data_IF_706950875524
#
_entry.id   IF_706950875524
#
_cell.length_a   1.000
_cell.length_b   1.000
_cell.length_c   1.000
_cell.angle_alpha   90.00
_cell.angle_beta   90.00
_cell.angle_gamma   90.00
#
_symmetry.space_group_name_H-M   'P 1'
#
loop_
_entity.id
_entity.type
_entity.pdbx_description
1 polymer ?
#
# COMPACT_ATOMS: atom_id res chain seq x y z
N UNK A 1 -40.17 -41.50 -56.43
CA UNK A 1 -39.11 -42.26 -56.51
C UNK A 1 -38.38 -41.15 -56.56
N UNK A 2 -38.45 -39.87 -57.27
CA UNK A 2 -37.58 -38.48 -57.11
C UNK A 2 -37.39 -37.85 -56.15
N UNK A 3 -38.60 -37.76 -55.60
CA UNK A 3 -38.66 -36.77 -53.77
C UNK A 3 -37.46 -37.14 -52.51
N UNK A 4 -37.63 -38.75 -52.64
CA UNK A 4 -36.54 -39.48 -51.35
C UNK A 4 -35.09 -39.50 -51.45
N UNK A 5 -34.69 -39.13 -53.09
CA UNK A 5 -33.24 -38.89 -53.24
C UNK A 5 -32.70 -37.26 -53.14
N UNK A 6 -33.86 -36.65 -53.45
CA UNK A 6 -34.08 -34.94 -52.68
C UNK A 6 -33.38 -34.81 -51.04
N UNK A 7 -34.09 -35.37 -50.68
CA UNK A 7 -34.27 -35.70 -48.62
C UNK A 7 -33.06 -36.53 -48.60
N UNK A 8 -32.16 -37.14 -49.38
CA UNK A 8 -31.04 -38.16 -48.64
C UNK A 8 -29.69 -37.17 -49.08
N UNK A 9 -29.70 -36.27 -50.21
CA UNK A 9 -29.30 -35.55 -50.51
C UNK A 9 -28.87 -34.03 -49.51
N UNK A 10 -30.06 -33.61 -48.92
CA UNK A 10 -30.14 -32.74 -48.07
C UNK A 10 -29.48 -33.06 -46.36
N UNK A 11 -29.49 -33.89 -46.44
CA UNK A 11 -29.45 -34.78 -45.01
C UNK A 11 -27.74 -35.02 -45.37
N UNK A 12 -27.52 -35.58 -45.94
CA UNK A 12 -25.43 -35.92 -46.52
C UNK A 12 -25.10 -34.59 -46.78
N UNK A 13 -25.65 -33.47 -47.09
CA UNK A 13 -24.78 -31.94 -47.52
C UNK A 13 -24.95 -31.32 -45.70
N UNK A 14 -25.95 -31.41 -45.16
CA UNK A 14 -25.67 -30.95 -43.64
C UNK A 14 -24.73 -31.99 -43.26
N UNK A 15 -24.53 -33.25 -43.14
CA UNK A 15 -23.72 -34.06 -42.52
C UNK A 15 -22.10 -33.49 -43.04
N UNK A 16 -22.03 -33.04 -44.42
CA UNK A 16 -20.42 -32.26 -45.39
C UNK A 16 -20.27 -30.91 -44.16
N UNK A 17 -21.46 -30.29 -43.74
CA UNK A 17 -20.59 -28.73 -42.99
C UNK A 17 -20.23 -29.12 -41.72
N UNK A 18 -18.62 -29.21 -42.56
CA UNK A 18 -17.25 -29.15 -41.65
C UNK A 18 -17.61 -28.51 -40.30
N UNK A 19 -18.18 -29.43 -38.77
CA UNK A 19 -18.10 -29.03 -37.71
C UNK A 19 -16.48 -28.19 -37.62
N UNK A 20 -16.45 -26.82 -37.87
CA UNK A 20 -15.08 -26.81 -38.15
C UNK A 20 -14.67 -26.81 -36.39
N UNK A 21 -13.75 -27.58 -35.72
CA UNK A 21 -13.49 -27.66 -34.93
C UNK A 21 -13.53 -26.03 -33.97
N UNK A 22 -14.22 -25.66 -33.45
CA UNK A 22 -13.99 -24.32 -32.83
C UNK A 22 -12.43 -24.17 -32.13
N UNK A 23 -11.68 -23.23 -33.05
CA UNK A 23 -10.27 -23.10 -32.53
C UNK A 23 -10.05 -22.62 -30.77
N UNK A 24 -9.77 -23.67 -30.00
CA UNK A 24 -9.11 -22.81 -28.63
C UNK A 24 -8.92 -21.53 -28.38
N UNK A 25 -9.22 -20.78 -27.65
CA UNK A 25 -9.12 -19.35 -27.07
C UNK A 25 -8.69 -19.65 -25.79
N UNK A 26 -7.87 -18.53 -25.67
CA UNK A 26 -7.27 -18.40 -24.14
C UNK A 26 -7.58 -16.91 -23.56
N UNK A 27 -7.90 -17.28 -21.97
CA UNK A 27 -8.30 -15.91 -21.44
C UNK A 27 -7.21 -16.08 -19.93
N UNK A 28 -6.95 -14.91 -19.73
CA UNK A 28 -5.99 -14.89 -18.38
C UNK A 28 -6.70 -13.99 -17.34
N UNK A 29 -7.15 -14.55 -16.27
CA UNK A 29 -7.92 -14.05 -15.24
C UNK A 29 -7.68 -13.75 -13.69
N UNK A 30 -6.64 -12.49 -13.02
CA UNK A 30 -6.39 -12.26 -12.39
C UNK A 30 -7.03 -12.25 -11.01
N UNK A 31 -6.44 -13.23 -9.89
CA UNK A 31 -7.76 -13.36 -8.78
C UNK A 31 -7.86 -12.80 -7.48
N UNK A 32 -6.81 -11.68 -7.74
CA UNK A 32 -6.55 -11.11 -6.15
C UNK A 32 -6.11 -9.50 -6.47
N UNK A 33 -6.46 -8.63 -5.66
CA UNK A 33 -5.73 -7.14 -5.52
C UNK A 33 -3.87 -7.88 -5.73
N UNK A 34 -3.55 -7.31 -6.26
CA UNK A 34 -2.12 -7.55 -6.44
C UNK A 34 -0.95 -6.58 -5.50
N UNK A 35 -1.51 -5.61 -4.83
CA UNK A 35 -0.97 -4.90 -4.35
C UNK A 35 -0.48 -5.49 -2.75
N UNK A 36 -0.88 -6.94 -2.57
CA UNK A 36 -0.30 -7.19 -1.55
C UNK A 36 0.19 -8.71 -1.78
N UNK A 37 0.85 -8.76 -3.34
CA UNK A 37 1.47 -10.13 -3.92
C UNK A 37 3.01 -9.89 -3.61
N UNK A 38 3.39 -11.62 -2.84
CA UNK A 38 4.69 -11.47 -3.26
C UNK A 38 5.09 -11.99 -4.48
N UNK A 39 6.39 -11.68 -4.50
CA UNK A 39 6.84 -12.11 -5.92
C UNK A 39 7.49 -13.18 -6.07
N UNK A 40 7.61 -13.77 -4.48
CA UNK A 40 8.46 -15.44 -4.53
C UNK A 40 7.51 -15.94 -4.98
N UNK A 41 6.07 -16.11 -5.14
CA UNK A 41 5.18 -15.95 -5.89
C UNK A 41 5.13 -16.54 -7.44
N UNK A 42 6.04 -15.74 -8.03
CA UNK A 42 6.37 -15.70 -9.25
C UNK A 42 7.86 -16.28 -10.11
N UNK A 43 8.10 -16.90 -8.55
CA UNK A 43 9.82 -17.93 -8.47
C UNK A 43 9.63 -18.92 -8.86
N UNK A 44 8.96 -19.22 -9.83
CA UNK A 44 9.48 -20.51 -10.58
C UNK A 44 10.14 -21.42 -10.58
N UNK A 45 11.17 -21.31 -9.90
CA UNK A 45 11.99 -22.23 -9.34
C UNK A 45 11.80 -22.96 -8.63
N UNK A 46 10.27 -23.33 -8.21
CA UNK A 46 9.79 -24.58 -7.36
C UNK A 46 8.53 -24.74 -8.41
N UNK A 47 8.53 -24.80 -9.48
CA UNK A 47 7.65 -25.72 -10.35
C UNK A 47 5.66 -24.91 -9.93
N UNK A 48 6.27 -23.12 -9.40
CA UNK A 48 4.46 -22.96 -9.13
C UNK A 48 3.74 -23.45 -7.87
N UNK A 49 4.35 -25.22 -7.28
CA UNK A 49 3.52 -26.16 -6.69
C UNK A 49 3.57 -25.31 -5.00
N UNK A 50 2.08 -25.29 -4.69
CA UNK A 50 2.07 -24.84 -3.24
C UNK A 50 2.27 -23.26 -3.47
N UNK A 51 2.21 -22.45 -4.27
CA UNK A 51 2.31 -20.95 -4.07
C UNK A 51 0.58 -20.17 -4.12
N UNK A 52 0.81 -19.31 -4.14
CA UNK A 52 -0.55 -18.66 -3.77
C UNK A 52 -1.79 -18.55 -5.30
N UNK A 53 -2.20 -18.63 -5.24
CA UNK A 53 -3.14 -18.86 -6.73
C UNK A 53 -3.20 -17.28 -6.96
N UNK A 54 -2.40 -16.75 -8.50
CA UNK A 54 -2.56 -15.43 -8.61
C UNK A 54 -3.21 -15.31 -9.54
N UNK A 55 -3.63 -16.38 -10.58
CA UNK A 55 -3.87 -15.94 -11.84
C UNK A 55 -4.97 -17.64 -12.18
N UNK A 56 -6.01 -17.35 -13.08
CA UNK A 56 -6.53 -18.31 -13.62
C UNK A 56 -6.18 -18.42 -14.99
N UNK A 57 -6.16 -19.23 -15.84
CA UNK A 57 -6.19 -19.51 -17.37
C UNK A 57 -7.86 -20.34 -17.74
N UNK A 58 -8.20 -19.70 -18.59
CA UNK A 58 -9.31 -20.25 -19.42
C UNK A 58 -8.91 -20.58 -20.83
N UNK A 59 -8.91 -21.80 -21.09
CA UNK A 59 -8.94 -22.44 -22.51
C UNK A 59 -10.40 -23.09 -22.43
N UNK A 60 -11.00 -22.61 -24.04
CA UNK A 60 -11.83 -22.77 -24.46
C UNK A 60 -11.97 -23.36 -26.01
N UNK A 61 -12.26 -24.31 -26.76
CA UNK A 61 -12.68 -25.39 -26.09
C UNK A 61 -11.60 -26.19 -25.08
N UNK A 62 -11.72 -27.24 -24.19
CA UNK A 62 -11.55 -28.04 -23.56
C UNK A 62 -11.11 -29.49 -23.80
N UNK A 63 -10.04 -29.86 -23.82
CA UNK A 63 -9.51 -31.38 -24.16
C UNK A 63 -8.86 -31.73 -25.87
N UNK A 64 -8.51 -30.16 -26.08
CA UNK A 64 -7.80 -30.32 -27.06
C UNK A 64 -6.38 -30.52 -27.13
N UNK A 65 -5.40 -31.05 -28.04
CA UNK A 65 -3.77 -30.91 -27.54
C UNK A 65 -3.00 -30.05 -27.75
N UNK A 66 -2.83 -29.29 -26.74
CA UNK A 66 -2.02 -28.06 -27.08
C UNK A 66 -0.84 -28.18 -26.37
N UNK A 67 0.39 -26.77 -26.54
CA UNK A 67 1.05 -26.29 -25.65
C UNK A 67 1.42 -25.10 -25.41
N UNK A 68 1.69 -24.53 -24.44
CA UNK A 68 1.32 -23.30 -23.89
C UNK A 68 3.10 -22.41 -23.82
N UNK A 69 2.74 -21.26 -24.13
CA UNK A 69 4.38 -20.47 -24.13
C UNK A 69 4.00 -19.43 -23.03
N UNK A 70 4.26 -18.88 -22.38
CA UNK A 70 4.32 -17.88 -21.35
C UNK A 70 5.53 -16.62 -21.29
N UNK A 71 5.35 -15.77 -20.80
CA UNK A 71 6.24 -14.60 -20.64
C UNK A 71 6.23 -13.70 -19.88
N UNK A 72 6.69 -13.43 -18.75
CA UNK A 72 6.45 -12.63 -17.85
C UNK A 72 7.84 -11.42 -17.81
N UNK A 73 7.22 -10.20 -18.33
CA UNK A 73 8.01 -9.28 -18.11
C UNK A 73 8.07 -8.61 -17.17
N UNK A 74 9.06 -7.02 -16.54
CA UNK A 74 8.83 -6.07 -15.17
C UNK A 74 9.29 -5.46 -16.54
N UNK A 75 8.84 -4.01 -15.76
CA UNK A 75 9.54 -2.48 -16.44
C UNK A 75 9.12 -1.57 -14.57
N UNK A 76 10.81 -1.16 -14.69
CA UNK A 76 10.58 -0.61 -13.37
C UNK A 76 9.70 0.67 -12.63
N UNK A 77 9.67 1.11 -14.05
CA UNK A 77 8.64 2.39 -13.68
C UNK A 77 8.19 2.72 -15.07
N UNK A 78 7.22 3.79 -15.46
CA UNK A 78 6.16 3.43 -15.91
C UNK A 78 7.08 4.40 -17.71
N UNK A 79 8.45 4.96 -17.46
CA UNK A 79 9.55 5.65 -18.28
C UNK A 79 10.33 4.68 -18.89
N UNK A 80 10.53 3.27 -17.67
CA UNK A 80 12.07 2.23 -17.99
C UNK A 80 11.70 1.51 -18.92
N UNK A 81 12.96 0.69 -19.52
CA UNK A 81 12.52 -0.51 -20.47
C UNK A 81 11.80 -1.73 -20.07
N UNK A 82 11.09 -2.35 -20.53
CA UNK A 82 10.00 -3.82 -20.17
C UNK A 82 11.60 -4.82 -20.42
N UNK A 83 12.04 -5.56 -19.33
CA UNK A 83 12.84 -6.46 -18.98
C UNK A 83 11.65 -7.62 -19.25
N UNK A 84 12.44 -8.88 -19.77
CA UNK A 84 11.92 -10.15 -19.48
C UNK A 84 12.92 -10.87 -18.42
N UNK A 85 11.01 -11.46 -17.50
CA UNK A 85 11.89 -11.95 -15.81
C UNK A 85 11.85 -13.23 -16.69
N UNK A 86 10.79 -14.24 -17.01
CA UNK A 86 10.76 -15.43 -17.05
C UNK A 86 10.07 -15.44 -18.16
N UNK A 87 10.72 -16.76 -19.23
CA UNK A 87 9.69 -17.35 -20.18
C UNK A 87 9.40 -18.58 -20.21
N UNK A 88 8.89 -19.90 -20.22
CA UNK A 88 8.62 -21.03 -20.28
C UNK A 88 7.82 -21.67 -21.30
N UNK A 89 7.69 -22.83 -21.48
CA UNK A 89 7.43 -23.60 -22.19
C UNK A 89 6.87 -24.87 -21.61
N UNK A 90 5.62 -25.52 -21.64
CA UNK A 90 4.84 -26.53 -21.73
C UNK A 90 4.94 -27.45 -22.09
N UNK A 91 5.08 -29.14 -21.84
CA UNK A 91 5.34 -29.84 -22.67
C UNK A 91 3.47 -30.13 -23.24
N UNK A 92 3.23 -30.96 -23.81
CA UNK A 92 1.63 -31.09 -24.63
C UNK A 92 1.14 -31.80 -23.98
N UNK A 93 -0.31 -31.00 -23.94
CA UNK A 93 -1.13 -31.24 -22.48
C UNK A 93 -2.96 -31.53 -23.29
N UNK A 94 -3.83 -31.26 -22.52
CA UNK A 94 -5.06 -31.54 -22.63
C UNK A 94 -5.72 -30.44 -22.17
N UNK A 95 -6.04 -29.71 -23.32
CA UNK A 95 -6.73 -28.34 -23.06
C UNK A 95 -7.79 -28.07 -21.98
N UNK A 96 -7.43 -27.55 -20.50
CA UNK A 96 -8.41 -27.43 -20.00
C UNK A 96 -8.18 -25.50 -18.97
N UNK A 97 -8.95 -25.51 -18.42
CA UNK A 97 -8.90 -24.19 -17.22
C UNK A 97 -7.87 -24.55 -16.36
N UNK A 98 -6.90 -23.83 -15.99
CA UNK A 98 -6.23 -24.14 -14.53
C UNK A 98 -5.64 -23.09 -14.37
N UNK A 99 -5.33 -22.96 -12.89
CA UNK A 99 -4.59 -22.08 -11.80
C UNK A 99 -3.44 -21.87 -12.00
N UNK A 100 -2.57 -20.60 -11.67
CA UNK A 100 -1.17 -20.72 -11.44
C UNK A 100 -0.37 -21.48 -11.36
N UNK A 101 -0.42 -22.13 -9.59
CA UNK A 101 -0.15 -23.33 -8.71
C UNK A 101 -0.06 -24.66 -9.49
N UNK A 102 -0.83 -24.74 -10.43
CA UNK A 102 -0.60 -25.88 -11.24
C UNK A 102 0.60 -26.14 -12.48
N UNK A 103 0.99 -24.83 -12.92
CA UNK A 103 1.91 -25.09 -13.92
C UNK A 103 3.45 -25.39 -13.33
N UNK A 104 3.66 -26.55 -13.84
CA UNK A 104 5.01 -27.17 -13.79
C UNK A 104 4.52 -28.38 -12.39
N UNK A 105 3.61 -28.55 -11.76
CA UNK A 105 3.13 -29.10 -10.35
C UNK A 105 2.41 -30.32 -10.96
N UNK A 106 1.12 -29.66 -12.00
CA UNK A 106 0.04 -30.68 -12.46
C UNK A 106 0.93 -31.95 -13.38
N UNK A 107 0.43 -33.62 -13.33
CA UNK A 107 0.96 -34.53 -13.47
C UNK A 107 0.78 -34.46 -15.33
N UNK A 108 -0.36 -33.55 -15.79
CA UNK A 108 -0.43 -32.89 -17.30
C UNK A 108 0.09 -31.58 -17.74
N UNK A 109 0.68 -30.82 -16.61
CA UNK A 109 0.71 -29.49 -17.31
C UNK A 109 2.16 -29.19 -16.51
N UNK A 110 2.96 -30.33 -17.39
CA UNK A 110 4.48 -30.05 -16.84
C UNK A 110 5.49 -29.02 -17.92
N UNK A 111 6.46 -28.44 -17.68
CA UNK A 111 7.39 -27.57 -18.30
C UNK A 111 8.54 -28.69 -19.31
N UNK A 112 8.12 -27.82 -20.53
CA UNK A 112 9.37 -28.01 -21.40
C UNK A 112 10.58 -27.57 -21.23
N UNK A 113 10.85 -26.45 -21.25
CA UNK A 113 12.09 -25.23 -21.25
C UNK A 113 11.39 -24.43 -20.40
N UNK A 114 12.70 -23.31 -19.35
CA UNK A 114 12.13 -22.51 -19.14
C UNK A 114 13.44 -21.45 -18.87
N UNK A 115 13.14 -20.17 -18.97
CA UNK A 115 14.23 -19.06 -18.74
C UNK A 115 14.43 -18.24 -17.70
N UNK A 116 15.10 -18.02 -16.63
CA UNK A 116 14.62 -17.09 -15.78
C UNK A 116 16.20 -16.27 -16.17
N UNK A 117 15.64 -15.03 -15.63
CA UNK A 117 16.70 -13.86 -15.60
C UNK A 117 16.78 -13.69 -13.71
N UNK A 118 17.73 -14.69 -13.45
CA UNK A 118 18.22 -14.69 -11.85
C UNK A 118 18.44 -13.07 -10.84
N UNK A 119 19.03 -12.52 -12.37
CA UNK A 119 20.07 -11.30 -11.22
C UNK A 119 18.65 -10.40 -11.42
N UNK A 120 17.54 -10.29 -12.62
CA UNK A 120 16.52 -9.72 -12.46
C UNK A 120 15.71 -10.17 -10.80
N UNK A 121 15.63 -11.33 -11.02
CA UNK A 121 14.33 -11.47 -10.11
C UNK A 121 15.21 -11.19 -8.80
N UNK A 122 16.29 -11.57 -8.32
CA UNK A 122 16.90 -11.03 -7.09
C UNK A 122 17.16 -9.82 -6.99
N UNK A 123 17.12 -8.71 -8.23
CA UNK A 123 16.70 -7.74 -7.64
C UNK A 123 15.17 -6.49 -7.70
N UNK A 124 14.48 -8.02 -7.97
CA UNK A 124 13.01 -7.71 -7.47
C UNK A 124 12.97 -7.98 -6.60
N UNK A 125 13.17 -9.06 -5.90
CA UNK A 125 13.19 -9.67 -4.82
C UNK A 125 13.55 -8.57 -3.60
N UNK A 126 14.43 -8.41 -3.70
CA UNK A 126 15.59 -7.86 -3.08
C UNK A 126 14.77 -6.20 -2.88
N UNK A 127 13.89 -5.46 -3.68
CA UNK A 127 13.03 -4.60 -3.69
C UNK A 127 12.07 -4.34 -2.38
N UNK A 128 11.73 -5.51 -2.00
CA UNK A 128 10.86 -5.79 -1.08
C UNK A 128 9.21 -5.86 -1.45
N UNK A 129 8.60 -4.40 -2.02
CA UNK A 129 7.74 -4.51 -2.29
C UNK A 129 8.04 -3.75 -4.32
N UNK A 130 7.03 -4.64 -5.19
CA UNK A 130 6.77 -3.88 -6.37
C UNK A 130 6.33 -2.57 -6.61
N UNK A 131 7.06 -2.03 -7.23
CA UNK A 131 7.29 -0.67 -7.93
C UNK A 131 7.30 -1.39 -9.88
N UNK A 132 6.25 -0.30 -10.62
CA UNK A 132 6.03 -0.66 -11.61
C UNK A 132 5.34 -1.57 -12.82
N UNK A 133 5.52 -1.65 -13.70
CA UNK A 133 4.81 -2.89 -14.54
C UNK A 133 4.97 -4.12 -14.59
N UNK A 134 4.52 -4.97 -14.54
CA UNK A 134 4.51 -6.70 -14.52
C UNK A 134 3.78 -6.75 -15.96
N UNK A 135 3.59 -7.29 -16.81
CA UNK A 135 3.31 -8.02 -18.09
C UNK A 135 3.30 -9.47 -18.08
N UNK A 136 2.10 -10.70 -17.98
CA UNK A 136 2.40 -11.66 -18.60
C UNK A 136 1.69 -11.92 -19.74
N UNK A 137 2.19 -12.70 -20.42
CA UNK A 137 1.49 -13.18 -21.90
C UNK A 137 1.38 -14.16 -21.86
N UNK A 138 0.52 -15.01 -22.42
CA UNK A 138 0.08 -16.59 -22.82
C UNK A 138 -0.10 -16.41 -24.29
N UNK A 139 0.02 -17.34 -24.84
CA UNK A 139 0.25 -17.75 -26.22
C UNK A 139 0.03 -19.17 -26.25
N UNK A 140 -1.63 -20.06 -27.27
CA UNK A 140 -1.83 -21.01 -27.08
C UNK A 140 -1.15 -21.62 -28.99
N UNK A 141 -0.43 -22.92 -28.60
CA UNK A 141 -0.03 -23.86 -29.74
C UNK A 141 -0.71 -24.91 -30.09
N UNK A 142 -0.91 -25.51 -31.40
CA UNK A 142 -1.38 -26.39 -31.47
C UNK A 142 -0.18 -27.34 -31.00
N UNK A 143 -0.39 -29.09 -31.01
CA UNK A 143 0.74 -29.85 -30.63
C UNK A 143 1.53 -30.01 -32.11
N UNK A 144 1.15 -29.44 -33.61
CA UNK A 144 1.80 -29.23 -34.24
C UNK A 144 2.76 -28.02 -34.90
N UNK A 145 2.85 -26.76 -33.63
CA UNK A 145 3.79 -25.53 -33.96
C UNK A 145 2.38 -24.49 -34.04
N UNK A 146 0.95 -24.91 -34.65
CA UNK A 146 0.48 -23.68 -35.20
C UNK A 146 -0.07 -22.87 -33.76
N UNK A 147 0.28 -21.85 -33.96
CA UNK A 147 -0.37 -20.86 -33.01
C UNK A 147 -1.93 -20.54 -33.16
N UNK A 148 -2.68 -20.72 -31.98
CA UNK A 148 -4.13 -20.39 -31.88
C UNK A 148 -4.70 -19.30 -31.69
N UNK A 149 -4.33 -18.99 -29.83
CA UNK A 149 -4.76 -17.67 -29.99
C UNK A 149 -3.78 -17.36 -28.65
N UNK A 150 -3.55 -15.76 -27.88
CA UNK A 150 -3.09 -15.50 -27.05
C UNK A 150 -3.55 -14.29 -26.02
N UNK A 151 -3.52 -14.50 -24.86
CA UNK A 151 -3.97 -13.18 -23.87
C UNK A 151 -2.57 -12.86 -23.14
N UNK A 152 -2.80 -11.42 -23.18
CA UNK A 152 -2.55 -10.83 -21.57
C UNK A 152 -2.71 -9.85 -21.16
N UNK A 153 -2.15 -9.92 -19.69
CA UNK A 153 -2.34 -9.02 -18.77
C UNK A 153 -1.62 -8.24 -18.27
N UNK A 154 -1.81 -6.54 -17.92
CA UNK A 154 -0.77 -5.85 -17.50
C UNK A 154 -1.55 -5.39 -15.77
N UNK A 155 -0.60 -5.10 -15.57
CA UNK A 155 -0.37 -4.72 -14.12
C UNK A 155 0.39 -3.40 -13.24
N UNK A 156 -0.31 -2.32 -13.04
CA UNK A 156 0.35 -1.50 -12.88
C UNK A 156 0.57 -1.50 -11.17
N UNK A 157 1.82 -1.82 -10.85
CA UNK A 157 2.11 -1.82 -9.58
C UNK A 157 2.56 -0.40 -9.00
N UNK A 158 1.39 0.56 -8.52
CA UNK A 158 1.95 1.69 -7.96
C UNK A 158 2.66 1.30 -6.88
N UNK A 159 3.98 1.97 -6.52
CA UNK A 159 4.09 2.55 -5.05
C UNK A 159 2.87 3.17 -4.76
N UNK A 160 2.38 3.32 -3.47
CA UNK A 160 2.03 4.39 -3.28
C UNK A 160 3.53 5.43 -2.75
N UNK A 161 3.75 6.48 -2.72
CA UNK A 161 5.21 6.94 -2.59
C UNK A 161 4.61 6.99 -1.28
N UNK A 162 5.86 6.83 -0.66
CA UNK A 162 6.04 6.67 0.71
C UNK A 162 5.61 8.45 1.20
N UNK A 163 4.47 8.24 1.68
CA UNK A 163 4.08 9.48 2.06
C UNK A 163 4.19 9.76 3.56
N UNK A 164 5.24 11.14 3.54
CA UNK A 164 5.45 11.48 5.33
C UNK A 164 4.75 12.36 5.45
N UNK A 165 4.08 12.58 6.62
CA UNK A 165 3.16 13.74 7.13
C UNK A 165 3.23 14.27 8.54
N UNK A 166 3.15 15.05 9.07
CA UNK A 166 3.63 15.95 9.96
C UNK A 166 1.87 15.68 11.08
N UNK A 167 2.43 14.88 12.23
CA UNK A 167 0.85 14.46 12.74
C UNK A 167 0.66 15.71 13.80
N UNK A 168 2.06 16.70 14.54
CA UNK A 168 1.96 17.63 15.24
C UNK A 168 3.07 18.63 14.73
N UNK A 169 2.92 19.47 14.85
CA UNK A 169 1.91 20.67 15.45
C UNK A 169 0.96 20.50 13.46
N UNK A 170 -0.62 21.05 14.42
CA UNK A 170 -1.46 20.93 13.34
C UNK A 170 -1.21 22.35 12.83
N UNK A 171 -1.86 22.56 11.37
CA UNK A 171 -1.82 24.19 10.71
C UNK A 171 -2.55 25.15 11.38
N UNK A 172 -2.00 26.12 12.21
CA UNK A 172 -2.95 27.42 13.00
C UNK A 172 -2.50 27.09 14.35
N UNK A 173 -2.30 25.87 15.13
CA UNK A 173 -1.59 25.82 16.59
C UNK A 173 -0.91 26.72 17.09
N UNK A 174 -1.17 26.83 18.07
CA UNK A 174 -0.18 27.26 19.03
C UNK A 174 0.72 26.73 20.12
N UNK A 175 2.21 27.09 20.43
CA UNK A 175 2.77 26.79 21.51
C UNK A 175 3.83 27.58 22.15
N UNK A 176 4.41 26.76 23.16
CA UNK A 176 4.82 27.57 24.06
C UNK A 176 6.59 27.38 23.49
N UNK A 177 6.73 28.92 23.26
CA UNK A 177 8.47 28.76 22.41
C UNK A 177 9.46 27.82 23.65
N UNK A 178 9.30 26.99 24.79
CA UNK A 178 9.76 26.42 25.04
C UNK A 178 9.13 25.18 25.07
N UNK A 179 8.01 25.10 24.55
CA UNK A 179 7.78 23.71 24.50
C UNK A 179 6.78 23.46 23.06
N UNK A 180 7.59 22.80 22.04
CA UNK A 180 6.87 22.76 20.32
C UNK A 180 7.21 21.08 20.30
N UNK A 181 6.35 20.29 20.45
CA UNK A 181 6.29 19.25 19.90
C UNK A 181 5.87 18.87 18.17
N UNK A 182 6.86 18.05 17.57
CA UNK A 182 6.67 17.51 16.41
C UNK A 182 6.91 16.08 16.01
N UNK A 183 5.87 15.64 15.47
CA UNK A 183 5.88 14.31 15.33
C UNK A 183 5.35 13.81 13.66
N UNK A 184 5.74 12.38 13.48
CA UNK A 184 5.46 12.49 11.93
C UNK A 184 4.95 11.17 11.57
N UNK A 185 4.67 10.73 10.49
CA UNK A 185 4.14 9.36 10.48
C UNK A 185 5.75 8.44 9.93
N UNK A 186 6.11 7.49 10.09
CA UNK A 186 7.46 6.76 10.13
C UNK A 186 6.90 5.99 8.75
N UNK A 187 7.98 6.23 7.97
CA UNK A 187 9.08 5.90 6.96
C UNK A 187 9.42 4.52 6.88
N UNK A 188 8.90 3.43 6.01
CA UNK A 188 9.99 2.18 6.02
C UNK A 188 11.13 2.65 5.22
N UNK A 189 11.94 2.00 5.73
CA UNK A 189 13.44 1.99 5.03
C UNK A 189 14.05 3.28 5.36
N UNK A 190 13.95 4.33 6.23
CA UNK A 190 14.20 5.80 6.11
C UNK A 190 15.61 5.31 6.74
N UNK A 191 16.71 5.95 6.15
CA UNK A 191 17.83 6.38 6.84
C UNK A 191 18.14 6.83 8.49
N UNK A 192 17.65 8.43 7.97
CA UNK A 192 17.30 9.45 9.04
C UNK A 192 16.32 10.23 8.48
N UNK A 193 15.63 11.17 9.43
CA UNK A 193 15.07 11.91 9.10
C UNK A 193 15.37 13.92 9.01
N UNK A 194 15.43 14.43 8.63
CA UNK A 194 16.12 15.83 8.63
C UNK A 194 15.00 17.13 8.71
N UNK A 195 14.95 18.02 9.20
CA UNK A 195 14.06 18.89 9.96
C UNK A 195 14.58 19.96 9.55
N UNK A 196 13.48 21.08 9.11
CA UNK A 196 14.12 22.56 8.45
C UNK A 196 12.68 22.99 9.02
N UNK A 197 12.88 24.26 9.83
CA UNK A 197 12.20 25.46 9.91
C UNK A 197 12.16 26.50 9.70
N UNK A 198 11.17 27.52 9.23
CA UNK A 198 11.36 28.90 9.09
C UNK A 198 10.52 29.96 9.35
N UNK A 199 10.69 31.06 9.80
CA UNK A 199 9.09 32.27 10.14
C UNK A 199 8.78 32.03 8.65
N UNK A 200 7.47 32.30 9.07
CA UNK A 200 6.51 32.33 8.15
C UNK A 200 5.60 34.05 8.46
N UNK A 201 6.09 34.96 7.49
CA UNK A 201 5.67 36.38 7.97
C UNK A 201 4.77 36.85 6.76
N UNK A 202 3.52 37.95 6.78
CA UNK A 202 2.91 38.13 6.22
C UNK A 202 3.49 38.91 5.07
N UNK A 203 2.56 38.47 3.47
CA UNK A 203 3.51 39.21 1.91
C UNK A 203 4.55 38.19 1.41
N UNK A 204 5.16 36.62 2.21
CA UNK A 204 5.21 35.26 1.40
C UNK A 204 3.89 34.81 1.08
N UNK A 205 4.43 34.54 -0.39
CA UNK A 205 3.91 34.10 -1.46
C UNK A 205 3.22 32.24 -0.96
N UNK A 206 4.53 31.61 -0.30
CA UNK A 206 4.12 30.23 0.34
C UNK A 206 4.80 29.99 1.87
N UNK A 207 4.32 28.40 2.06
CA UNK A 207 5.19 27.98 3.33
C UNK A 207 6.34 27.42 2.67
N UNK A 208 6.44 26.69 1.36
CA UNK A 208 7.37 26.68 1.25
C UNK A 208 8.48 27.44 0.06
N UNK A 209 8.31 28.89 -0.08
CA UNK A 209 8.83 29.91 -0.37
C UNK A 209 9.07 30.19 0.92
N UNK A 210 8.89 30.59 2.30
CA UNK A 210 9.19 31.08 3.61
C UNK A 210 10.79 29.72 4.03
N UNK A 211 10.07 28.70 4.22
CA UNK A 211 10.97 27.48 3.93
C UNK A 211 12.28 27.89 3.43
N UNK A 212 12.71 27.92 2.41
CA UNK A 212 13.78 28.48 1.40
C UNK A 212 14.68 29.68 1.42
N UNK A 213 13.71 31.03 2.02
CA UNK A 213 13.99 32.45 2.15
C UNK A 213 14.50 32.74 3.89
N UNK A 214 16.00 33.56 3.32
CA UNK A 214 16.63 34.29 4.09
C UNK A 214 17.67 32.68 5.11
N UNK A 215 17.85 33.20 6.27
CA UNK A 215 18.47 31.98 6.89
C UNK A 215 17.66 31.37 8.01
N UNK A 216 17.48 30.04 7.53
CA UNK A 216 16.64 29.36 8.43
C UNK A 216 16.37 29.12 9.79
N UNK A 217 15.68 29.13 10.75
CA UNK A 217 16.22 28.73 12.13
C UNK A 217 16.49 27.51 12.12
N UNK A 218 15.91 26.58 11.70
CA UNK A 218 16.37 25.13 11.82
C UNK A 218 16.71 24.76 10.55
N UNK A 219 18.31 24.36 10.16
CA UNK A 219 18.17 23.72 8.99
C UNK A 219 18.75 22.06 8.76
N UNK A 220 18.04 21.24 8.11
CA UNK A 220 18.08 19.96 8.14
C UNK A 220 18.96 19.58 9.35
N UNK A 221 18.44 19.93 10.33
CA UNK A 221 18.74 19.25 11.92
C UNK A 221 18.41 17.64 11.76
N UNK A 222 19.66 16.99 12.15
CA UNK A 222 19.25 15.36 11.59
C UNK A 222 18.28 14.90 13.05
N UNK A 223 17.50 14.17 13.14
CA UNK A 223 16.85 13.38 13.65
C UNK A 223 16.57 12.10 14.19
N UNK A 224 18.04 11.64 13.31
CA UNK A 224 17.90 10.12 13.17
C UNK A 224 16.63 8.90 12.71
N UNK A 225 16.45 7.92 13.87
CA UNK A 225 15.21 7.54 12.92
C UNK A 225 14.07 7.78 13.71
N UNK A 226 13.93 9.14 14.62
CA UNK A 226 12.99 9.29 15.71
C UNK A 226 11.91 9.86 14.67
N UNK A 227 10.53 9.63 15.43
CA UNK A 227 9.09 9.85 14.81
C UNK A 227 8.86 11.02 15.49
N UNK A 228 9.56 11.76 16.76
CA UNK A 228 8.96 13.11 17.44
C UNK A 228 10.14 13.30 18.19
N UNK A 229 9.79 14.89 18.27
CA UNK A 229 10.92 15.86 19.21
C UNK A 229 10.55 16.63 19.07
N UNK A 230 10.80 17.10 20.55
CA UNK A 230 10.52 18.85 21.16
C UNK A 230 11.46 19.61 19.97
N UNK A 231 11.31 20.49 19.24
CA UNK A 231 11.77 21.49 18.37
C UNK A 231 12.07 22.50 19.05
N UNK A 232 11.92 22.38 20.80
CA UNK A 232 12.51 23.41 21.42
C UNK A 232 13.62 22.98 21.67
N UNK A 233 14.47 21.86 21.68
CA UNK A 233 15.60 21.09 22.16
C UNK A 233 16.47 21.03 21.04
N UNK A 234 16.46 21.37 19.92
CA UNK A 234 16.99 21.07 18.63
C UNK A 234 18.04 22.12 18.85
N UNK A 235 19.21 22.14 18.26
CA UNK A 235 20.14 23.15 17.31
C UNK A 235 19.60 24.09 16.46
N UNK A 236 19.25 25.11 17.30
CA UNK A 236 18.81 26.94 16.15
C UNK A 236 19.94 27.30 15.70
N UNK A 237 19.45 27.84 14.76
CA UNK A 237 20.46 29.18 14.32
C UNK A 237 20.10 30.27 14.41
N UNK A 238 18.89 30.34 15.05
CA UNK A 238 18.13 31.55 14.99
C UNK A 238 17.33 31.11 16.53
N UNK A 239 17.03 32.19 17.63
CA UNK A 239 16.15 32.01 18.88
C UNK A 239 14.82 32.52 17.95
N UNK A 240 13.79 31.68 19.16
CA UNK A 240 12.68 31.18 19.27
C UNK A 240 11.60 32.95 19.89
N UNK A 241 10.90 33.34 19.44
CA UNK A 241 9.83 34.68 20.34
C UNK A 241 8.52 34.32 19.97
N UNK A 242 7.83 34.70 21.42
CA UNK A 242 6.58 34.73 21.08
C UNK A 242 6.48 35.90 19.96
N UNK A 243 4.57 35.27 19.37
CA UNK A 243 4.24 35.97 17.96
C UNK A 243 4.81 35.55 17.07
N UNK A 244 5.55 34.51 16.80
CA UNK A 244 6.31 34.42 15.83
C UNK A 244 5.47 32.96 14.95
N UNK A 245 5.23 33.33 13.66
CA UNK A 245 3.88 32.49 12.84
C UNK A 245 5.69 31.23 12.40
N UNK A 246 6.10 29.87 12.66
CA UNK A 246 6.66 29.34 12.10
C UNK A 246 5.76 28.43 11.15
N UNK A 247 6.91 27.76 10.00
CA UNK A 247 6.67 27.09 9.36
C UNK A 247 7.80 25.72 9.21
N UNK A 248 7.35 24.43 9.20
CA UNK A 248 8.21 23.05 9.56
C UNK A 248 8.04 22.08 8.04
N UNK A 249 9.06 21.75 7.84
CA UNK A 249 9.22 20.27 6.94
C UNK A 249 9.99 19.46 7.75
N UNK A 250 9.45 17.99 7.63
CA UNK A 250 9.92 17.07 7.52
C UNK A 250 10.40 16.38 6.21
N UNK A 251 11.88 15.98 6.01
CA UNK A 251 12.61 15.31 4.70
C UNK A 251 12.96 13.79 5.28
N UNK A 252 12.27 12.79 4.78
CA UNK A 252 12.82 11.35 4.80
C UNK A 252 14.02 11.06 3.96
N UNK A 253 15.01 10.90 4.44
CA UNK A 253 16.15 10.49 3.66
C UNK A 253 16.21 8.85 3.51
N UNK A 254 16.03 8.32 2.33
CA UNK A 254 15.58 6.44 2.10
C UNK A 254 16.79 6.27 1.40
N UNK A 255 16.63 4.86 1.14
CA UNK A 255 17.97 4.05 0.15
C UNK A 255 17.23 3.93 -0.75
N UNK A 256 17.55 4.31 -2.09
CA UNK A 256 16.79 3.68 -3.39
C UNK A 256 17.99 3.34 -4.46
N UNK A 257 17.98 2.24 -4.79
CA UNK A 257 19.05 1.25 -5.67
C UNK A 257 20.19 1.71 -5.36
N UNK A 258 20.47 2.34 -4.30
CA UNK A 258 22.25 2.71 -3.65
C UNK A 258 22.47 3.86 -3.77
N UNK A 259 21.21 4.71 -3.83
CA UNK A 259 20.78 6.43 -3.76
C UNK A 259 20.42 7.20 -2.93
N UNK A 260 20.60 7.83 -1.65
CA UNK A 260 19.48 8.53 -1.48
C UNK A 260 18.85 9.56 -1.69
N UNK A 261 17.47 8.80 -2.06
CA UNK A 261 16.61 10.07 -1.60
C UNK A 261 15.43 10.37 -1.24
N UNK A 262 15.40 11.83 -1.37
CA UNK A 262 14.26 12.67 -0.47
C UNK A 262 13.31 12.41 -0.48
N UNK A 263 12.39 12.61 0.68
CA UNK A 263 10.57 12.41 0.37
C UNK A 263 10.84 14.10 1.58
N UNK A 264 10.21 14.69 0.50
CA UNK A 264 9.57 15.86 1.99
C UNK A 264 7.90 15.49 2.31
N UNK A 265 7.22 15.99 3.15
CA UNK A 265 6.48 16.44 4.24
C UNK A 265 5.55 17.48 3.28
N UNK A 266 4.36 17.85 3.31
CA UNK A 266 3.64 19.09 2.92
C UNK A 266 4.04 19.78 4.26
N UNK A 267 4.61 21.19 4.01
CA UNK A 267 5.20 21.94 5.09
C UNK A 267 3.86 22.37 6.42
N UNK A 268 4.07 22.64 7.47
CA UNK A 268 2.85 23.08 8.54
C UNK A 268 3.25 24.15 9.35
N UNK A 269 2.29 25.09 9.16
CA UNK A 269 2.46 26.41 9.58
C UNK A 269 1.80 26.58 11.40
N UNK A 270 2.72 27.26 12.17
CA UNK A 270 1.77 26.90 13.59
C UNK A 270 2.47 28.68 14.39
N UNK A 271 2.22 28.54 15.46
CA UNK A 271 2.31 30.50 16.08
C UNK A 271 3.04 30.43 17.15
N UNK A 272 3.88 30.53 17.80
CA UNK A 272 4.63 30.55 18.59
C UNK A 272 3.88 31.53 19.95
N UNK A 273 3.81 31.05 21.44
CA UNK A 273 3.39 31.95 22.45
C UNK A 273 4.57 32.15 23.36
N UNK A 274 4.62 33.21 23.92
CA UNK A 274 5.69 33.66 25.50
C UNK A 274 5.11 33.28 26.54
N UNK A 275 6.27 32.30 27.26
CA UNK A 275 5.64 31.65 28.71
C UNK A 275 5.99 32.79 29.62
N UNK A 276 4.46 32.56 30.21
CA UNK A 276 4.57 33.86 31.56
C UNK A 276 3.36 34.24 31.21
N UNK A 277 2.57 34.72 30.09
CA UNK A 277 1.41 35.69 29.97
C UNK A 277 -0.05 34.92 30.62
N UNK A 278 -0.27 35.40 31.31
CA UNK A 278 -1.51 35.12 32.07
C UNK A 278 -3.05 35.11 31.32
N UNK A 279 -2.90 33.53 31.23
CA UNK A 279 -4.44 33.35 30.65
C UNK A 279 -4.21 32.17 29.43
N UNK A 280 -3.57 31.39 29.81
CA UNK A 280 -4.54 29.78 29.14
C UNK A 280 -5.24 29.49 29.65
N UNK A 281 -6.31 29.21 29.68
CA UNK A 281 -7.33 28.32 29.22
C UNK A 281 -6.19 27.09 29.29
N UNK A 282 -5.85 26.10 30.15
CA UNK A 282 -5.95 24.88 29.75
C UNK A 282 -6.71 23.76 28.97
N UNK A 283 -6.76 24.37 27.83
CA UNK A 283 -7.41 23.32 26.73
C UNK A 283 -6.15 22.92 26.25
N UNK A 284 -5.78 22.11 27.18
CA UNK A 284 -5.13 20.59 26.49
C UNK A 284 -5.78 20.40 25.23
N UNK A 285 -5.74 20.55 23.97
CA UNK A 285 -6.06 20.18 23.03
C UNK A 285 -6.70 18.61 22.94
N UNK A 286 -7.90 18.13 22.99
CA UNK A 286 -8.05 16.83 23.38
C UNK A 286 -7.51 15.49 22.31
N UNK A 287 -6.91 14.43 22.86
CA UNK A 287 -6.39 13.82 21.43
C UNK A 287 -7.28 13.10 21.10
N UNK A 288 -7.09 13.23 19.35
CA UNK A 288 -8.06 13.02 18.37
C UNK A 288 -8.77 11.81 18.46
N UNK A 289 -7.88 10.88 18.91
CA UNK A 289 -8.20 9.04 19.15
C UNK A 289 -8.98 9.08 20.66
N UNK A 290 -9.00 9.95 21.22
CA UNK A 290 -9.82 10.11 22.77
C UNK A 290 -10.92 11.03 22.11
N UNK A 291 -11.22 11.86 21.68
CA UNK A 291 -12.44 12.18 21.19
C UNK A 291 -13.34 11.44 20.27
N UNK A 292 -12.50 10.29 19.09
CA UNK A 292 -12.96 9.46 18.95
C UNK A 292 -13.32 8.25 19.61
N UNK A 293 -12.88 7.81 20.38
CA UNK A 293 -13.28 6.87 21.41
C UNK A 293 -14.43 7.21 22.07
N UNK A 294 -14.18 8.81 22.81
CA UNK A 294 -15.31 9.32 23.22
C UNK A 294 -17.20 9.48 22.39
N UNK A 295 -16.87 9.48 21.32
CA UNK A 295 -17.55 9.73 20.35
C UNK A 295 -18.68 7.77 20.41
N UNK A 296 -18.09 6.95 20.44
CA UNK A 296 -18.04 5.42 20.11
C UNK A 296 -19.01 5.56 21.73
N UNK A 297 -18.52 5.25 23.08
CA UNK A 297 -18.60 5.08 24.28
C UNK A 297 -19.91 6.11 24.69
N UNK A 298 -20.30 7.25 24.01
CA UNK A 298 -20.87 8.56 24.61
C UNK A 298 -22.35 8.09 24.89
N UNK A 299 -23.07 6.42 24.68
CA UNK A 299 -24.45 6.31 25.31
C UNK A 299 -24.00 5.84 26.75
N UNK A 300 -22.95 5.41 26.57
CA UNK A 300 -22.90 4.22 28.49
C UNK A 300 -21.77 4.88 29.11
N UNK A 301 -21.38 6.02 29.10
CA UNK A 301 -19.82 6.27 30.31
C UNK A 301 -20.64 7.80 30.16
N UNK A 302 -20.64 8.05 31.72
CA UNK A 302 -20.60 9.52 33.11
C UNK A 302 -20.37 10.88 31.87
N UNK A 303 -21.20 11.42 31.58
CA UNK A 303 -21.05 12.79 30.87
C UNK A 303 -19.90 13.20 31.48
N UNK A 304 -19.48 13.51 32.78
CA UNK A 304 -18.55 14.17 33.12
C UNK A 304 -16.98 13.39 32.90
N UNK A 305 -16.91 12.02 32.62
CA UNK A 305 -15.96 11.59 32.13
C UNK A 305 -15.99 12.30 30.31
N UNK A 306 -16.53 11.83 30.20
CA UNK A 306 -16.68 12.55 28.04
C UNK A 306 -16.24 13.53 28.40
N UNK A 307 -16.56 15.14 29.06
CA UNK A 307 -16.23 16.16 28.40
C UNK A 307 -14.93 16.31 28.91
N UNK A 308 -14.42 15.39 30.90
CA UNK A 308 -13.11 15.58 30.63
C UNK A 308 -11.98 14.86 29.71
N UNK A 309 -12.43 14.34 29.10
CA UNK A 309 -12.06 13.39 27.99
C UNK A 309 -11.56 14.03 26.45
N UNK A 310 -12.86 14.77 26.29
CA UNK A 310 -13.08 15.88 25.40
C UNK A 310 -12.47 17.72 25.54
N UNK A 311 -12.16 17.86 26.92
CA UNK A 311 -11.80 19.11 27.20
C UNK A 311 -10.22 18.88 27.51
N UNK A 312 -9.44 17.10 27.46
CA UNK A 312 -8.25 16.93 27.50
C UNK A 312 -7.68 17.14 29.15
N UNK A 313 -8.39 17.25 30.09
CA UNK A 313 -8.27 16.96 31.26
C UNK A 313 -7.63 15.72 31.70
N UNK A 314 -8.10 14.39 31.16
CA UNK A 314 -7.60 13.34 30.64
C UNK A 314 -6.73 13.22 29.81
N UNK A 315 -5.48 12.65 29.77
CA UNK A 315 -4.54 13.18 28.88
C UNK A 315 -4.55 10.78 28.64
N UNK A 316 -3.99 10.63 27.64
CA UNK A 316 -3.75 9.54 27.21
C UNK A 316 -2.70 8.80 27.43
N UNK A 317 -1.43 9.46 28.05
CA UNK A 317 -0.51 9.06 28.80
C UNK A 317 -0.74 7.95 30.14
N UNK A 318 -1.80 8.68 30.60
CA UNK A 318 -2.78 8.56 31.53
C UNK A 318 -3.51 7.49 31.78
N UNK A 319 -3.90 7.29 30.74
CA UNK A 319 -4.96 6.27 30.11
C UNK A 319 -4.69 4.72 29.93
N UNK A 320 -5.02 4.04 30.68
CA UNK A 320 -4.97 2.31 30.22
C UNK A 320 -5.54 1.85 29.77
N UNK A 321 -5.69 1.20 28.02
CA UNK A 321 -6.79 0.53 27.69
C UNK A 321 -6.25 -0.93 27.87
N UNK A 322 -6.72 -1.96 28.37
CA UNK A 322 -6.51 -3.09 28.37
C UNK A 322 -7.76 -4.43 28.07
N UNK A 323 -6.92 -5.36 27.50
CA UNK A 323 -7.92 -6.52 26.86
C UNK A 323 -8.23 -7.05 28.00
N UNK A 324 -8.96 -8.27 27.50
CA UNK A 324 -10.32 -8.90 28.38
C UNK A 324 -8.97 -9.71 29.57
N UNK A 325 -7.85 -10.09 29.61
CA UNK A 325 -6.73 -10.43 30.05
C UNK A 325 -5.48 -9.40 30.90
N UNK A 326 -6.02 -8.40 30.76
CA UNK A 326 -5.74 -7.18 31.97
C UNK A 326 -4.53 -6.74 31.30
N UNK A 327 -3.88 -7.03 30.10
CA UNK A 327 -3.14 -7.09 29.28
C UNK A 327 -3.15 -5.41 28.75
N UNK A 328 -2.17 -4.67 28.62
CA UNK A 328 -1.97 -3.13 28.38
C UNK A 328 -2.08 -3.10 26.71
N UNK A 329 -3.39 -2.35 26.10
CA UNK A 329 -3.18 -2.53 24.64
C UNK A 329 -2.00 -1.53 24.61
N UNK A 330 -0.93 -2.10 23.07
CA UNK A 330 -0.10 -0.75 22.48
C UNK A 330 -0.97 0.16 22.14
N UNK A 331 -0.37 1.31 21.32
CA UNK A 331 -0.71 2.03 20.20
C UNK A 331 -1.38 2.01 19.50
N UNK A 332 -0.62 1.45 18.85
CA UNK A 332 -1.04 0.25 17.64
C UNK A 332 -2.15 -0.05 17.57
N UNK A 333 -2.28 -1.65 18.57
CA UNK A 333 -3.60 -2.12 18.77
C UNK A 333 -4.43 -1.42 18.71
N UNK A 334 -4.32 0.10 19.64
CA UNK A 334 -5.53 0.54 20.20
C UNK A 334 -6.13 1.23 19.02
N UNK A 335 -5.38 1.86 17.87
CA UNK A 335 -5.81 2.56 16.85
C UNK A 335 -6.94 1.65 15.89
N UNK A 336 -6.43 -0.05 15.39
CA UNK A 336 -6.58 -0.92 15.12
C UNK A 336 -8.06 -1.35 15.24
N UNK A 337 -8.45 -1.41 17.21
CA UNK A 337 -9.19 -1.24 17.55
C UNK A 337 -10.39 -0.79 17.67
N UNK A 338 -9.99 0.90 17.90
CA UNK A 338 -10.95 1.78 17.55
C UNK A 338 -11.22 2.10 15.82
N UNK A 339 -10.56 2.06 14.99
CA UNK A 339 -11.10 1.98 13.44
C UNK A 339 -12.10 0.65 13.52
N UNK A 340 -11.70 -0.54 14.29
CA UNK A 340 -12.71 -1.49 14.07
C UNK A 340 -13.87 -1.15 14.69
N UNK A 341 -14.17 -0.47 15.54
CA UNK A 341 -15.34 -0.36 16.40
C UNK A 341 -16.07 0.79 15.50
N UNK A 342 -15.51 2.17 15.30
CA UNK A 342 -16.02 3.03 14.34
C UNK A 342 -16.66 2.06 12.70
N UNK A 343 -15.81 1.27 12.40
CA UNK A 343 -16.10 0.73 11.21
C UNK A 343 -17.92 0.09 11.43
N UNK A 344 -17.81 -1.12 12.40
CA UNK A 344 -18.72 -1.72 12.82
C UNK A 344 -20.03 -1.24 14.27
N UNK A 345 -19.81 -0.07 14.19
CA UNK A 345 -20.88 0.20 15.54
C UNK A 345 -22.19 0.01 15.12
N UNK A 346 -22.35 -0.49 14.67
CA UNK A 346 -23.87 -1.25 14.69
C UNK A 346 -23.91 -2.34 14.54
N UNK A 347 -22.54 -3.12 15.23
CA UNK A 347 -22.69 -4.66 15.38
C UNK A 347 -22.14 -4.61 16.48
N UNK A 348 -22.17 -3.68 17.34
CA UNK A 348 -21.66 -3.06 19.34
C UNK A 348 -23.08 -3.89 19.77
N UNK A 349 -23.07 -4.50 20.55
CA UNK A 349 -24.15 -5.29 21.49
C UNK A 349 -24.10 -5.01 22.65
N UNK A 350 -23.48 -4.54 23.11
CA UNK A 350 -24.06 -3.62 24.27
C UNK A 350 -22.16 -2.72 24.87
N UNK A 351 -22.30 -1.93 25.35
CA UNK A 351 -21.33 -1.11 25.96
C UNK A 351 -21.25 -1.13 27.64
N UNK A 352 -20.59 -1.34 28.68
CA UNK A 352 -20.87 -1.28 29.75
C UNK A 352 -19.80 -0.40 30.31
N UNK A 353 -19.90 0.07 31.23
CA UNK A 353 -18.98 1.12 31.72
C UNK A 353 -18.48 0.46 33.70
N UNK A 354 -17.00 0.28 33.79
CA UNK A 354 -16.69 -0.67 34.81
C UNK A 354 -15.89 0.18 35.81
N UNK A 355 -16.64 0.87 36.80
CA UNK A 355 -15.81 2.02 37.70
C UNK A 355 -14.74 0.88 38.56
N UNK A 356 -13.79 1.52 38.10
CA UNK A 356 -12.27 1.24 39.26
C UNK A 356 -12.45 1.56 40.62
N UNK A 357 -12.81 0.65 41.64
CA UNK A 357 -13.21 0.27 43.16
C UNK A 357 -12.05 1.02 43.97
#
# INVERSE_FOLDING_TARGET
MKRTYFLFFILMAILTVNLKAQTPTIDLVFLTDLSSLDLSAFALERNLSNQQKIFQVLIQPEGVNAYLEGKVDWQESLTSGSREVVNFRTKIFRTRSFFSDELGSANDLLLEDRTIDNNLLEDIIRRGKLTGIIRITLRLFSENGQFMDDSFKEIVLLNPAPTISINLPQTGSQFDVGNVPLQWTPVSGVLRYLLKANTYAEGVESPTAALNSGTPIIDDFDAGVATSINLATVTKTREWYGGQKVVVIVKAVISESGRETVLNSEPVTFELVQSGGTGLPNTVEPDANMVRLAEIVKDNVASDFLTKLKDGTINMSNVQIIDENNVPLTPATFLIVLSFLEANNSLIVSKTFIPKS
#
